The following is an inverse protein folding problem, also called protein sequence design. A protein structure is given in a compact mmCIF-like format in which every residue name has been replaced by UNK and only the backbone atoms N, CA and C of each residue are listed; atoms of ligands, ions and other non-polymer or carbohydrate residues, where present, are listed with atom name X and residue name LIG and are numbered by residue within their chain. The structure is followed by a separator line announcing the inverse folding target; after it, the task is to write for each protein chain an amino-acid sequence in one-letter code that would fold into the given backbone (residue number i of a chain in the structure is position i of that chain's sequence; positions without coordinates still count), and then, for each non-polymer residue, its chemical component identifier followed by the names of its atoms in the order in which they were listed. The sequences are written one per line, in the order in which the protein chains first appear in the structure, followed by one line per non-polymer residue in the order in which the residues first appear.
data_IF_510071214383
#
_entry.id   IF_510071214383
#
_cell.length_a   1.000
_cell.length_b   1.000
_cell.length_c   1.000
_cell.angle_alpha   90.00
_cell.angle_beta   90.00
_cell.angle_gamma   90.00
#
_symmetry.space_group_name_H-M   'P 1'
#
loop_
_entity.id
_entity.type
_entity.pdbx_description
1 polymer ?
#
# COMPACT_ATOMS: atom_id res chain seq x y z
N UNK A 1 11.67 8.64 4.08
CA UNK A 1 11.08 7.70 4.75
C UNK A 1 10.38 6.62 4.11
N UNK A 2 9.29 7.05 3.19
CA UNK A 2 8.81 5.44 2.60
C UNK A 2 9.81 4.67 1.81
N UNK A 3 10.11 5.78 0.48
CA UNK A 3 11.76 4.77 -0.18
C UNK A 3 12.73 3.52 1.02
N UNK A 4 12.77 4.51 2.00
CA UNK A 4 13.90 3.31 2.97
C UNK A 4 12.90 2.39 3.62
N UNK A 5 11.74 2.69 3.83
CA UNK A 5 10.96 1.52 4.48
C UNK A 5 10.68 0.19 3.42
N UNK A 6 10.54 0.83 2.22
CA UNK A 6 9.96 0.03 1.09
C UNK A 6 11.35 -1.03 0.72
N UNK A 7 12.49 -0.25 0.82
CA UNK A 7 14.00 -0.73 0.66
C UNK A 7 14.39 -1.53 1.84
N UNK A 8 14.06 -1.52 2.85
CA UNK A 8 13.86 -2.42 4.27
C UNK A 8 13.81 -3.95 4.01
N UNK A 9 12.07 -3.18 3.75
CA UNK A 9 11.43 -4.73 3.13
C UNK A 9 11.73 -5.53 2.14
N UNK A 10 12.26 -5.18 1.28
CA UNK A 10 12.58 -5.93 -0.18
C UNK A 10 14.19 -6.61 0.91
N UNK A 11 15.23 -5.93 1.86
CA UNK A 11 16.28 -6.51 2.21
C UNK A 11 16.00 -7.59 3.12
N UNK A 12 14.12 -7.80 3.72
CA UNK A 12 14.39 -8.96 4.73
C UNK A 12 13.55 -9.68 3.95
N UNK A 13 12.99 -9.11 2.48
CA UNK A 13 12.00 -10.51 1.52
C UNK A 13 13.02 -11.02 1.08
N UNK A 14 14.10 -10.76 0.64
CA UNK A 14 15.06 -11.26 -0.37
C UNK A 14 15.36 -13.15 -0.21
N UNK A 15 15.73 -13.22 1.20
CA UNK A 15 16.14 -14.83 1.19
C UNK A 15 14.78 -15.47 1.04
N UNK A 16 12.97 -15.03 0.94
CA UNK A 16 12.13 -16.12 0.84
C UNK A 16 12.21 -15.83 -0.60
N UNK A 17 12.57 -15.47 -1.31
CA UNK A 17 12.40 -15.14 -3.01
C UNK A 17 11.95 -15.83 -3.78
N UNK A 18 12.42 -17.56 -3.36
CA UNK A 18 12.13 -18.74 -3.95
C UNK A 18 10.70 -18.89 -3.57
N UNK A 19 10.86 -18.98 -2.03
CA UNK A 19 8.99 -19.30 -1.65
C UNK A 19 8.29 -18.68 -2.01
N UNK A 20 8.52 -17.24 -2.12
CA UNK A 20 7.82 -15.99 -3.03
C UNK A 20 6.80 -16.99 -3.67
N UNK A 21 8.22 -17.42 -4.81
CA UNK A 21 7.63 -17.63 -6.39
C UNK A 21 6.41 -18.31 -6.63
N UNK A 22 7.31 -19.20 -5.62
CA UNK A 22 6.31 -21.09 -5.40
C UNK A 22 4.85 -20.86 -5.05
N UNK A 23 4.99 -19.92 -3.99
CA UNK A 23 3.75 -20.26 -2.93
C UNK A 23 2.65 -18.20 -3.71
N UNK A 24 3.19 -18.08 -4.40
CA UNK A 24 2.29 -16.89 -5.07
C UNK A 24 0.97 -17.65 -5.84
N UNK A 25 1.33 -18.38 -6.17
CA UNK A 25 -0.28 -18.88 -7.19
C UNK A 25 -1.25 -19.26 -6.09
N UNK A 26 -0.55 -19.48 -4.51
CA UNK A 26 -1.56 -20.17 -3.60
C UNK A 26 -2.21 -18.58 -2.93
N UNK A 27 -1.40 -17.50 -2.92
CA UNK A 27 -1.96 -16.15 -2.30
C UNK A 27 -2.58 -14.90 -3.06
N UNK A 28 -2.39 -15.53 -4.73
CA UNK A 28 -2.85 -14.78 -5.68
C UNK A 28 -4.02 -15.33 -5.72
N UNK A 29 -5.00 -16.29 -5.31
CA UNK A 29 -6.26 -16.48 -5.45
C UNK A 29 -7.19 -15.48 -4.36
N UNK A 30 -7.82 -14.59 -4.55
CA UNK A 30 -8.56 -13.46 -3.59
C UNK A 30 -9.38 -14.54 -2.52
N UNK A 31 -10.19 -15.60 -2.81
CA UNK A 31 -10.95 -16.48 -1.74
C UNK A 31 -10.00 -17.21 -1.01
N UNK A 32 -8.42 -17.30 -1.57
CA UNK A 32 -7.57 -18.24 -0.55
C UNK A 32 -7.39 -17.51 0.83
N UNK A 33 -7.27 -18.62 2.23
CA UNK A 33 -7.42 -17.75 3.33
C UNK A 33 -5.86 -16.79 3.36
N UNK A 34 -5.02 -17.35 2.39
CA UNK A 34 -3.47 -17.06 2.35
C UNK A 34 -3.40 -15.61 1.46
N UNK A 35 -4.61 -15.36 1.07
CA UNK A 35 -4.29 -14.27 0.58
C UNK A 35 -3.90 -13.01 1.23
N UNK A 36 -3.26 -11.98 0.99
CA UNK A 36 -2.76 -10.94 1.93
C UNK A 36 -4.36 -10.05 1.99
N UNK A 37 -5.62 -9.96 1.13
CA UNK A 37 -6.62 -9.27 1.51
C UNK A 37 -7.45 -10.35 2.28
N UNK A 38 -7.20 -11.09 2.79
CA UNK A 38 -8.46 -12.26 3.08
C UNK A 38 -8.57 -11.76 4.46
N UNK A 39 -9.91 -11.97 5.25
CA UNK A 39 -10.11 -11.90 6.94
C UNK A 39 -8.90 -12.56 7.53
N UNK A 40 -8.38 -13.92 6.97
CA UNK A 40 -7.27 -14.74 8.16
C UNK A 40 -6.25 -13.65 8.01
N UNK A 41 -5.44 -12.89 7.10
CA UNK A 41 -4.45 -12.07 6.73
C UNK A 41 -4.49 -10.89 7.47
N UNK A 42 -5.72 -10.58 8.02
CA UNK A 42 -6.31 -9.14 8.67
C UNK A 42 -5.10 -8.54 9.97
N UNK A 43 -4.85 -10.06 10.94
CA UNK A 43 -3.70 -9.07 11.79
C UNK A 43 -2.37 -8.70 11.35
N UNK A 44 -1.76 -9.70 10.09
CA UNK A 44 -0.83 -9.33 9.66
C UNK A 44 -0.96 -7.40 8.73
N UNK A 45 -1.94 -7.15 8.25
CA UNK A 45 -1.85 -6.18 7.27
C UNK A 45 -1.91 -5.43 8.04
N UNK A 46 -3.05 -5.39 9.19
CA UNK A 46 -3.21 -4.42 10.51
C UNK A 46 -1.77 -3.64 10.79
N UNK A 47 -1.14 -4.59 10.92
CA UNK A 47 0.34 -4.49 11.64
C UNK A 47 1.11 -3.98 10.15
N UNK A 48 1.08 -4.26 8.89
CA UNK A 48 2.08 -3.49 7.77
C UNK A 48 1.29 -2.31 7.62
N UNK A 49 0.17 -2.30 7.72
CA UNK A 49 -0.69 -0.75 7.44
C UNK A 49 -0.01 -0.03 8.30
N UNK A 50 0.19 -0.17 9.95
CA UNK A 50 0.74 0.38 10.51
C UNK A 50 1.99 1.22 10.62
N UNK A 51 2.88 0.53 9.82
CA UNK A 51 3.94 0.80 9.15
C UNK A 51 3.76 2.13 8.85
N UNK A 52 2.65 2.37 7.54
CA UNK A 52 3.11 3.15 6.84
C UNK A 52 2.45 4.40 7.49
N UNK A 53 1.40 4.32 8.66
CA UNK A 53 0.91 5.45 9.51
C UNK A 53 2.28 6.25 10.11
N UNK A 54 3.02 5.19 10.52
CA UNK A 54 3.98 5.67 11.42
C UNK A 54 4.92 6.94 10.45
N UNK A 55 5.11 6.76 8.99
CA UNK A 55 5.97 6.92 7.86
C UNK A 55 5.45 8.53 7.52
N UNK A 56 3.57 8.44 7.74
CA UNK A 56 3.03 9.78 7.50
C UNK A 56 3.17 10.61 8.49
N UNK A 57 2.71 10.04 10.06
CA UNK A 57 3.26 10.63 10.96
C UNK A 57 4.77 11.29 11.16
N UNK A 58 5.38 10.66 10.66
CA UNK A 58 7.57 11.48 10.88
C UNK A 58 7.59 11.91 9.76
N UNK A 59 6.56 12.38 8.65
CA UNK A 59 6.17 13.36 7.25
C UNK A 59 6.29 15.13 7.80
N UNK A 60 7.52 15.79 7.89
CA UNK A 60 7.91 16.80 8.82
C UNK A 60 7.31 17.82 7.58
N UNK A 61 7.43 17.85 6.34
CA UNK A 61 7.27 18.88 5.20
C UNK A 61 6.45 18.43 4.56
N UNK A 62 5.51 17.16 4.68
CA UNK A 62 4.16 16.50 3.68
C UNK A 62 3.24 17.07 4.59
N UNK A 63 2.21 18.31 4.65
CA UNK A 63 1.06 18.10 5.64
C UNK A 63 0.43 17.16 4.67
N UNK A 64 -0.61 16.03 5.37
CA UNK A 64 -1.19 15.24 4.78
C UNK A 64 -2.86 15.74 5.43
N UNK A 65 -3.79 16.14 4.73
CA UNK A 65 -5.21 16.25 5.19
C UNK A 65 -5.93 15.15 6.03
N UNK A 66 -6.97 15.54 7.37
CA UNK A 66 -7.45 14.97 8.11
C UNK A 66 -8.33 13.78 7.60
N UNK A 67 -8.92 14.45 6.73
CA UNK A 67 -9.72 13.04 5.97
C UNK A 67 -9.03 12.15 5.31
N UNK A 68 -8.02 12.24 4.79
CA UNK A 68 -6.92 11.25 4.25
C UNK A 68 -6.09 10.39 5.21
N UNK A 69 -5.73 10.90 6.54
CA UNK A 69 -5.07 10.04 7.19
C UNK A 69 -5.41 8.74 7.47
N UNK A 70 -6.43 8.16 7.64
CA UNK A 70 -6.69 6.90 7.57
C UNK A 70 -6.84 6.29 6.43
N UNK A 71 -7.02 6.56 4.67
CA UNK A 71 -6.60 6.18 3.73
C UNK A 71 -5.40 6.10 3.14
N UNK A 72 -5.00 6.87 3.77
CA UNK A 72 -3.72 6.97 3.08
C UNK A 72 -2.53 5.77 2.97
N UNK A 73 -2.52 5.41 4.46
CA UNK A 73 -1.47 3.95 5.08
C UNK A 73 -2.14 3.11 3.94
N UNK A 74 -3.14 2.73 3.60
CA UNK A 74 -3.81 2.13 2.70
C UNK A 74 -3.51 2.06 1.51
N UNK A 75 -3.88 2.89 1.26
CA UNK A 75 -3.22 3.34 -0.14
C UNK A 75 -1.39 3.18 -0.47
N UNK A 76 -0.79 3.43 0.27
CA UNK A 76 0.82 3.05 0.79
C UNK A 76 1.03 1.58 0.62
N UNK A 77 0.35 0.60 1.61
CA UNK A 77 0.20 -0.61 1.89
C UNK A 77 -0.04 -1.50 0.43
N UNK A 78 -1.48 -0.66 -0.31
CA UNK A 78 -1.40 -1.24 -1.58
C UNK A 78 -0.39 -1.13 -2.98
N UNK A 79 0.18 0.01 -2.71
CA UNK A 79 1.79 0.03 -3.33
C UNK A 79 2.73 -0.64 -3.10
N UNK A 80 2.86 -1.35 -1.98
CA UNK A 80 3.40 -1.90 -1.46
C UNK A 80 3.35 -3.09 -2.19
N UNK A 81 2.06 -3.83 -1.66
CA UNK A 81 1.33 -4.96 -2.16
C UNK A 81 1.70 -5.00 -3.98
N UNK A 82 1.56 -3.77 -4.85
CA UNK A 82 1.87 -4.03 -6.04
C UNK A 82 3.69 -4.13 -6.28
N UNK A 83 4.36 -3.84 -5.41
CA UNK A 83 5.85 -3.79 -5.14
C UNK A 83 6.11 -5.15 -5.00
N UNK A 84 5.74 -6.00 -3.78
CA UNK A 84 5.52 -7.32 -3.47
C UNK A 84 5.13 -7.96 -5.05
N UNK A 85 4.16 -7.67 -5.77
CA UNK A 85 4.09 -8.54 -7.03
C UNK A 85 5.26 -8.45 -8.35
N UNK A 86 5.41 -7.20 -8.29
CA UNK A 86 6.70 -6.91 -9.53
C UNK A 86 8.08 -7.69 -8.45
N UNK A 87 8.28 -7.64 -7.65
CA UNK A 87 9.53 -7.55 -6.95
C UNK A 87 9.58 -9.81 -7.35
N UNK A 88 8.46 -10.49 -7.01
CA UNK A 88 8.18 -11.89 -7.36
C UNK A 88 8.30 -12.00 -8.63
N UNK A 89 8.16 -11.74 -9.63
CA UNK A 89 8.65 -11.35 -10.96
C UNK A 89 10.03 -11.04 -11.67
N UNK A 90 10.82 -10.57 -10.46
CA UNK A 90 11.99 -9.43 -10.94
C UNK A 90 12.57 -11.07 -11.14
N UNK A 91 13.56 -11.07 -12.56
CA UNK A 91 14.71 -11.44 -13.12
C UNK A 91 15.74 -11.03 -12.97
N UNK A 92 15.87 -9.79 -12.43
CA UNK A 92 17.32 -8.69 -12.12
C UNK A 92 18.12 -9.52 -11.41
N UNK A 93 19.85 -9.10 -11.83
CA UNK A 93 20.93 -9.35 -10.63
C UNK A 93 20.01 -8.98 -9.46
N UNK A 94 20.17 -9.18 -8.20
CA UNK A 94 19.69 -8.75 -6.75
C UNK A 94 18.36 -8.04 -6.82
N UNK A 95 17.64 -8.26 -7.91
CA UNK A 95 16.43 -7.96 -7.85
C UNK A 95 16.50 -6.29 -8.10
N UNK A 96 17.60 -5.68 -8.85
CA UNK A 96 17.97 -4.74 -8.89
C UNK A 96 16.47 -3.58 -9.24
N UNK A 97 15.78 -4.27 -10.38
CA UNK A 97 14.77 -3.19 -10.77
C UNK A 97 13.78 -3.09 -9.92
N UNK A 98 13.31 -3.83 -9.08
CA UNK A 98 12.19 -4.28 -7.58
C UNK A 98 12.96 -2.90 -6.64
N UNK A 99 14.65 -3.23 -6.08
CA UNK A 99 15.02 -1.60 -5.82
C UNK A 99 14.57 -0.23 -6.11
N UNK A 100 14.84 -0.03 -7.73
CA UNK A 100 14.63 1.33 -8.45
C UNK A 100 13.14 1.62 -8.29
N UNK A 101 12.25 0.46 -8.43
CA UNK A 101 10.69 0.50 -8.07
C UNK A 101 10.28 1.46 -6.92
N UNK A 102 10.66 0.32 -5.94
CA UNK A 102 10.61 1.13 -4.51
C UNK A 102 11.08 2.41 -4.65
N UNK A 103 12.49 2.94 -4.91
CA UNK A 103 12.65 4.45 -4.89
C UNK A 103 11.66 4.97 -5.74
N UNK A 104 11.99 4.84 -7.36
CA UNK A 104 10.78 5.88 -7.81
C UNK A 104 9.11 6.20 -7.52
N UNK A 105 8.55 4.86 -7.26
CA UNK A 105 7.81 4.68 -6.71
C UNK A 105 6.83 5.37 -5.35
N UNK A 106 7.82 5.66 -3.79
CA UNK A 106 7.81 6.32 -2.95
C UNK A 106 8.07 7.53 -3.35
N UNK A 107 8.43 8.15 -4.27
CA UNK A 107 8.75 9.33 -5.09
C UNK A 107 7.64 10.16 -5.74
N UNK A 108 6.27 9.12 -6.45
CA UNK A 108 5.47 9.24 -7.13
C UNK A 108 4.27 9.08 -5.65
N UNK A 109 4.27 8.38 -4.44
CA UNK A 109 3.29 8.24 -3.98
C UNK A 109 3.82 9.69 -3.16
N UNK A 110 4.96 9.97 -2.51
CA UNK A 110 4.94 11.23 -1.93
C UNK A 110 4.58 12.57 -2.88
N UNK A 111 4.41 12.61 -3.90
CA UNK A 111 3.97 13.56 -5.21
C UNK A 111 2.65 13.75 -4.74
N UNK A 112 1.81 12.33 -5.08
CA UNK A 112 0.79 12.03 -4.79
C UNK A 112 -0.08 12.60 -3.68
N UNK A 113 0.36 12.30 -2.21
CA UNK A 113 -0.41 12.86 -0.94
C UNK A 113 0.19 14.23 -1.31
N UNK A 114 1.48 15.04 -1.25
CA UNK A 114 1.23 16.17 -1.76
C UNK A 114 0.33 17.15 -2.21
N UNK A 115 -0.02 15.75 -3.49
CA UNK A 115 -1.38 16.81 -4.75
C UNK A 115 -2.89 16.58 -3.90
N UNK A 116 -2.99 15.26 -3.58
CA UNK A 116 -4.12 15.38 -2.44
C UNK A 116 -4.37 16.29 -1.49
N UNK A 117 -3.35 17.15 -1.16
CA UNK A 117 -3.94 17.89 -0.02
C UNK A 117 -4.32 19.42 -0.46
N UNK A 118 -4.55 19.78 -2.30
CA UNK A 118 -5.64 20.30 -3.23
C UNK A 118 -6.98 20.33 -3.18
N UNK A 119 -8.25 20.45 -2.90
CA UNK A 119 -9.27 20.16 -2.74
C UNK A 119 -9.87 19.56 -3.89
N UNK A 120 -9.31 20.25 -5.10
CA UNK A 120 -9.77 19.61 -6.47
C UNK A 120 -9.25 17.57 -6.47
N UNK A 121 -8.38 17.71 -6.21
CA UNK A 121 -7.82 16.18 -6.20
C UNK A 121 -8.26 14.83 -5.03
N UNK A 122 -9.13 15.56 -4.02
CA UNK A 122 -10.02 14.80 -3.01
C UNK A 122 -10.50 14.06 -3.60
N UNK A 123 -11.56 14.40 -4.95
CA UNK A 123 -12.98 12.98 -4.95
C UNK A 123 -11.86 11.73 -5.74
N UNK A 124 -10.98 12.14 -6.54
CA UNK A 124 -10.18 11.44 -7.01
C UNK A 124 -9.16 10.15 -6.27
N UNK A 125 -8.74 10.65 -4.85
CA UNK A 125 -8.30 9.56 -4.05
C UNK A 125 -9.70 9.18 -3.56
N UNK A 126 -10.71 9.53 -3.28
CA UNK A 126 -11.79 8.52 -2.49
C UNK A 126 -12.13 7.29 -3.56
N UNK A 127 -12.26 8.26 -4.73
CA UNK A 127 -13.16 6.99 -5.85
C UNK A 127 -11.65 5.81 -5.72
N UNK A 128 -10.14 6.16 -5.98
CA UNK A 128 -9.21 5.04 -5.92
C UNK A 128 -9.86 4.27 -5.05
N UNK A 129 -9.73 4.83 -3.78
CA UNK A 129 -10.10 3.91 -2.50
C UNK A 129 -11.36 3.14 -2.31
N UNK A 130 -12.52 3.96 -2.78
CA UNK A 130 -13.64 3.20 -2.74
C UNK A 130 -13.44 1.78 -3.90
N UNK A 131 -12.98 2.30 -5.30
CA UNK A 131 -12.21 1.09 -5.57
C UNK A 131 -11.86 -0.45 -5.14
N UNK A 132 -11.14 -0.09 -4.48
CA UNK A 132 -9.80 -1.19 -3.88
C UNK A 132 -11.32 -1.41 -2.70
N UNK A 133 -11.93 -0.61 -1.90
CA UNK A 133 -12.75 -1.64 -0.86
C UNK A 133 -14.28 -2.25 -1.28
N UNK A 134 -14.48 -1.79 -3.08
CA UNK A 134 -15.64 -2.66 -3.49
C UNK A 134 -15.13 -3.65 -4.04
N UNK A 135 -13.83 -3.96 -4.52
CA UNK A 135 -13.08 -4.94 -5.37
C UNK A 135 -12.03 -5.73 -4.52
N UNK A 136 -11.32 -5.52 -3.40
CA UNK A 136 -10.41 -5.98 -2.24
C UNK A 136 -11.21 -6.11 -1.14
N UNK A 137 -11.40 -7.60 -0.46
CA UNK A 137 -11.44 -7.96 0.94
C UNK A 137 -10.37 -7.43 1.72
N UNK A 138 -10.62 -6.95 2.78
CA UNK A 138 -9.78 -6.41 4.08
C UNK A 138 -9.45 -4.97 3.59
N UNK A 139 -10.07 -3.72 3.16
CA UNK A 139 -9.73 -2.85 3.35
C UNK A 139 -10.71 -1.75 4.02
N UNK A 140 -10.56 -0.31 4.69
CA UNK A 140 -11.48 0.29 5.67
C UNK A 140 -12.61 0.52 4.89
N UNK A 141 -13.63 0.30 4.88
CA UNK A 141 -14.91 0.91 4.27
C UNK A 141 -15.09 2.50 4.83
N UNK A 142 -15.11 3.46 4.05
CA UNK A 142 -14.88 5.06 4.41
C UNK A 142 -17.06 4.85 5.05
N UNK A 143 -16.81 5.32 5.62
CA UNK A 143 -18.69 5.33 6.51
C UNK A 143 -18.54 7.04 5.73
N UNK A 144 -19.96 6.87 5.32
CA UNK A 144 -20.37 8.23 4.47
C UNK A 144 -20.50 8.91 5.95
N UNK A 145 -20.59 10.65 5.80
CA UNK A 145 -20.14 11.45 6.59
C UNK A 145 -21.60 12.04 7.06
N UNK A 146 -22.26 11.61 8.23
CA UNK A 146 -23.49 11.44 8.51
C UNK A 146 -23.82 13.07 8.55
N UNK A 147 -23.30 14.01 8.34
CA UNK A 147 -23.45 15.51 7.94
C UNK A 147 -23.70 15.76 6.25
N UNK A 148 -23.90 14.98 5.48
CA UNK A 148 -24.01 15.38 3.92
C UNK A 148 -25.50 14.57 3.54
N UNK A 149 -26.37 15.53 3.40
CA UNK A 149 -27.97 14.79 3.00
C UNK A 149 -27.94 14.84 1.41
N UNK A 150 -28.42 14.08 0.89
CA UNK A 150 -28.46 13.98 -0.28
C UNK A 150 -28.64 14.68 -1.35
#
# INVERSE_FOLDING_TARGET
RLAGVLKVWLDIAQPYHEFAVQFFKNAADPDSPLSPFSPESEPARVEAIAVHREVLRGATKTKVPEELRDILPELMWLSQMGLVLYWIFDRTEGRERSYRLAERGAKLTARGVSLARFRVLRPLVREVHELFTDFLPGMTKVMPDPGRKP
#
